data_IF_225920009871
#
_entry.id   IF_225920009871
#
_cell.length_a   1.000
_cell.length_b   1.000
_cell.length_c   1.000
_cell.angle_alpha   90.00
_cell.angle_beta   90.00
_cell.angle_gamma   90.00
#
_symmetry.space_group_name_H-M   'P 1'
#
loop_
_entity.id
_entity.type
_entity.pdbx_description
1 polymer ?
#
# COMPACT_ATOMS: atom_id res chain seq x y z
N UNK A 1 3.31 -8.11 -1.25
CA UNK A 1 2.93 -7.22 -2.65
C UNK A 1 3.55 -7.94 -3.45
N UNK A 2 2.82 -8.22 -4.48
CA UNK A 2 3.20 -8.92 -5.66
C UNK A 2 3.67 -7.31 -6.89
N UNK A 3 4.23 -6.97 -7.00
CA UNK A 3 4.79 -6.03 -7.37
C UNK A 3 5.05 -6.13 -9.31
N UNK A 4 4.56 -5.73 -10.18
CA UNK A 4 4.78 -5.28 -11.89
C UNK A 4 5.16 -4.07 -12.28
N UNK A 5 6.31 -3.90 -13.31
CA UNK A 5 6.74 -2.62 -13.90
C UNK A 5 6.04 -2.71 -14.98
N UNK A 6 5.66 -1.67 -15.70
CA UNK A 6 4.65 -2.22 -17.32
C UNK A 6 4.26 -3.66 -17.48
N UNK A 7 3.46 -4.22 -16.49
CA UNK A 7 3.25 -5.24 -16.45
C UNK A 7 3.96 -6.67 -16.48
N UNK A 8 5.04 -6.42 -16.49
CA UNK A 8 5.98 -7.38 -16.02
C UNK A 8 6.81 -7.55 -14.57
N UNK A 9 6.33 -8.55 -14.47
CA UNK A 9 6.51 -8.86 -12.46
C UNK A 9 7.92 -8.91 -12.08
N UNK A 10 8.05 -8.17 -11.32
CA UNK A 10 9.37 -7.31 -10.72
C UNK A 10 9.95 -8.16 -9.20
N UNK A 11 8.88 -8.52 -8.78
CA UNK A 11 8.79 -9.13 -7.59
C UNK A 11 8.11 -8.93 -6.62
N UNK A 12 8.11 -9.66 -4.97
CA UNK A 12 7.44 -9.96 -3.94
C UNK A 12 7.97 -9.07 -2.62
N UNK A 13 7.15 -8.16 -2.33
CA UNK A 13 7.70 -7.60 -1.31
C UNK A 13 6.96 -8.11 0.36
N UNK A 14 7.70 -8.30 1.09
CA UNK A 14 6.90 -9.11 2.37
C UNK A 14 7.28 -7.98 3.43
N UNK A 15 6.10 -7.45 3.94
CA UNK A 15 6.09 -6.51 5.62
C UNK A 15 5.71 -7.77 6.61
N UNK A 16 6.51 -7.28 7.78
CA UNK A 16 6.11 -7.50 8.93
C UNK A 16 5.55 -6.58 9.78
N UNK A 17 4.72 -6.64 10.56
CA UNK A 17 3.97 -5.69 11.28
C UNK A 17 3.83 -5.74 12.48
N UNK A 18 3.97 -4.77 13.34
CA UNK A 18 4.23 -4.54 14.67
C UNK A 18 3.41 -4.55 15.92
N UNK A 19 2.11 -5.14 15.67
CA UNK A 19 0.70 -5.19 16.28
C UNK A 19 0.99 -4.80 17.64
N UNK A 20 1.61 -5.39 18.23
CA UNK A 20 2.20 -4.92 19.63
C UNK A 20 2.73 -4.03 20.30
N UNK A 21 3.30 -2.79 19.27
CA UNK A 21 3.75 -1.69 19.18
C UNK A 21 2.80 -0.79 18.65
N UNK A 22 2.01 -0.90 17.43
CA UNK A 22 1.20 -0.02 16.68
C UNK A 22 -0.19 -0.63 16.27
N UNK A 23 -1.17 -1.44 17.43
CA UNK A 23 -1.98 -2.16 16.88
C UNK A 23 -2.89 -1.62 15.80
N UNK A 24 -3.61 -0.37 15.93
CA UNK A 24 -4.33 0.70 14.87
C UNK A 24 -3.93 0.43 13.76
N UNK A 25 -2.33 0.81 13.67
CA UNK A 25 -1.89 0.86 12.38
C UNK A 25 -1.33 -0.27 11.41
N UNK A 26 -0.68 -1.28 12.10
CA UNK A 26 -1.35 -2.29 11.78
C UNK A 26 -2.06 -2.82 11.21
N UNK A 27 -3.41 -2.66 12.09
CA UNK A 27 -4.59 -3.43 11.47
C UNK A 27 -5.14 -2.77 10.67
N UNK A 28 -4.79 -1.49 10.17
CA UNK A 28 -5.31 -0.78 9.16
C UNK A 28 -4.61 -0.99 7.91
N UNK A 29 -3.33 -1.04 7.80
CA UNK A 29 -2.47 -1.26 6.99
C UNK A 29 -2.66 -3.14 6.58
N UNK A 30 -2.99 -3.79 7.32
CA UNK A 30 -3.66 -5.19 6.79
C UNK A 30 -4.49 -5.53 6.27
N UNK A 31 -5.64 -4.80 6.86
CA UNK A 31 -7.03 -4.62 6.35
C UNK A 31 -7.38 -3.74 4.57
N UNK A 32 -6.52 -3.01 4.56
CA UNK A 32 -5.99 -2.54 3.15
C UNK A 32 -5.23 -3.26 2.29
N UNK A 33 -4.45 -3.64 2.79
CA UNK A 33 -3.67 -4.67 2.08
C UNK A 33 -4.06 -6.01 1.59
N UNK A 34 -5.44 -6.57 2.22
CA UNK A 34 -5.54 -7.54 2.12
C UNK A 34 -6.92 -7.50 1.17
N UNK A 35 -7.47 -6.09 1.11
CA UNK A 35 -8.75 -5.66 0.23
C UNK A 35 -9.93 -6.73 1.05
N UNK A 36 -10.23 -6.28 2.16
CA UNK A 36 -11.32 -6.71 2.93
C UNK A 36 -12.13 -5.70 2.86
N UNK A 37 -12.07 -4.82 2.61
CA UNK A 37 -12.58 -3.65 2.27
C UNK A 37 -12.66 -3.49 1.14
N UNK A 38 -14.33 -2.40 0.40
CA UNK A 38 -14.01 -2.04 -0.49
C UNK A 38 -13.72 -1.49 -2.17
N UNK A 39 -12.33 -0.98 -0.92
CA UNK A 39 -10.78 0.00 -1.49
C UNK A 39 -9.65 -0.83 -0.62
N UNK A 40 -8.95 -0.84 -1.12
CA UNK A 40 -7.90 -1.86 -0.85
C UNK A 40 -6.51 -1.00 -2.04
N UNK A 41 -4.97 -2.00 -0.94
CA UNK A 41 -3.97 -1.61 -1.95
C UNK A 41 -3.81 -2.29 -3.46
N UNK A 42 -4.99 -3.18 -3.66
CA UNK A 42 -4.45 -3.86 -4.99
C UNK A 42 -4.86 -3.45 -6.34
N UNK A 43 -4.71 -2.77 -7.28
CA UNK A 43 -4.40 -2.40 -8.70
C UNK A 43 -3.71 -1.11 -8.22
N UNK A 44 -3.69 -0.47 -7.12
CA UNK A 44 -2.86 0.97 -6.98
C UNK A 44 -1.51 0.48 -7.73
N UNK A 45 -0.77 2.08 -7.81
CA UNK A 45 0.49 2.06 -8.93
C UNK A 45 1.21 2.81 -7.75
N UNK A 46 2.88 2.87 -7.45
CA UNK A 46 3.13 3.47 -6.65
C UNK A 46 3.60 4.68 -7.45
N UNK A 47 2.65 5.91 -6.94
CA UNK A 47 3.12 7.37 -7.68
C UNK A 47 4.34 8.03 -7.44
N UNK A 48 4.91 7.62 -6.68
CA UNK A 48 6.38 8.73 -6.32
C UNK A 48 7.27 7.62 -5.64
N UNK A 49 8.26 7.97 -6.66
CA UNK A 49 9.48 6.96 -6.32
C UNK A 49 10.69 8.22 -6.19
N UNK A 50 11.59 7.75 -5.39
CA UNK A 50 12.56 8.52 -5.05
C UNK A 50 14.36 7.83 -4.52
N UNK A 51 14.66 7.71 -5.56
CA UNK A 51 15.48 6.71 -5.77
C UNK A 51 16.87 7.24 -4.08
N UNK A 52 17.09 5.65 -3.99
CA UNK A 52 17.73 5.66 -2.97
C UNK A 52 17.14 6.22 -1.51
N UNK A 53 15.77 6.60 -1.24
CA UNK A 53 15.07 7.01 -0.27
C UNK A 53 13.90 6.32 -0.33
N UNK A 54 12.90 6.71 -0.81
CA UNK A 54 11.63 5.98 -0.39
C UNK A 54 10.92 5.66 -1.90
N UNK A 55 9.37 5.12 -1.63
CA UNK A 55 8.68 4.57 -2.39
C UNK A 55 7.13 5.30 -1.92
N UNK A 56 6.64 5.78 -2.63
CA UNK A 56 5.02 6.27 -1.95
C UNK A 56 4.00 5.74 -2.80
N UNK A 57 3.17 4.94 -1.85
CA UNK A 57 2.15 4.11 -2.37
C UNK A 57 1.32 5.34 -2.35
N UNK A 58 -0.12 5.02 -3.51
CA UNK A 58 -1.21 6.15 -3.87
C UNK A 58 -2.22 5.83 -2.43
N UNK A 59 -2.66 7.31 -3.02
CA UNK A 59 -4.07 7.55 -2.44
C UNK A 59 -4.76 6.37 -3.59
N UNK A 60 -5.31 5.43 -2.46
CA UNK A 60 -6.73 4.58 -2.81
C UNK A 60 -7.95 5.03 -3.58
N UNK A 61 -7.76 6.27 -3.77
CA UNK A 61 -9.50 6.94 -4.19
C UNK A 61 -8.72 7.73 -5.69
N UNK A 62 -7.89 8.67 -5.73
CA UNK A 62 -7.49 9.69 -6.76
C UNK A 62 -6.39 9.39 -7.46
N UNK A 63 -5.20 8.30 -7.08
CA UNK A 63 -4.02 8.01 -7.85
C UNK A 63 -2.66 9.18 -7.48
N UNK A 64 -3.14 10.25 -7.10
CA UNK A 64 -2.35 11.45 -7.26
C UNK A 64 -1.68 11.73 -6.33
N UNK A 65 -1.80 10.72 -4.88
CA UNK A 65 -1.78 11.55 -3.38
C UNK A 65 -2.65 12.27 -2.69
N UNK A 66 -3.58 12.71 -3.20
CA UNK A 66 -4.30 13.86 -2.59
C UNK A 66 -5.65 13.22 -1.74
N UNK A 67 -6.08 12.27 -1.81
CA UNK A 67 -7.15 11.22 -0.99
C UNK A 67 -6.07 10.35 -0.37
N UNK A 68 -6.55 10.21 0.55
CA UNK A 68 -6.26 8.79 1.64
C UNK A 68 -7.91 8.52 2.23
N UNK A 69 -7.99 7.02 2.17
CA UNK A 69 -9.27 6.91 3.32
C UNK A 69 -8.56 5.67 4.00
N UNK A 70 -8.80 5.44 5.92
CA UNK A 70 -8.51 4.97 6.62
C UNK A 70 -9.94 4.26 6.54
N UNK A 71 -9.50 3.13 6.95
CA UNK A 71 -10.54 1.67 7.78
C UNK A 71 -11.45 2.70 8.27
N UNK A 72 -10.90 3.56 9.60
CA UNK A 72 -11.82 4.39 10.62
C UNK A 72 -12.44 5.77 10.15
#
# INVERSE_FOLDING_TARGET
FDISINNVPAGRVTFVLYDDVVSKTAHNFRELATGQHRSGYSGSTFHRIIPNTQLEKPDITRDNGTGCTSMY
#
